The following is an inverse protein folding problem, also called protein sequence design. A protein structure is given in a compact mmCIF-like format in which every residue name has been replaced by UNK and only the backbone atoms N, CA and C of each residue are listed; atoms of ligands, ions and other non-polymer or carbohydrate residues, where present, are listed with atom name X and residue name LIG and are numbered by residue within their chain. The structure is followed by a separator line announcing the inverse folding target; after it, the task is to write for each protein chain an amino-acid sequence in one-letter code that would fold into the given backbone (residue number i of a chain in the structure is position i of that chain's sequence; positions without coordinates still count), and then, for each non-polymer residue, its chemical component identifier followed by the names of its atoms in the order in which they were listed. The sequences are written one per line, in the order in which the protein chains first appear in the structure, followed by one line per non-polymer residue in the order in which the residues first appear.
data_IF_106311435799
#
_entry.id   IF_106311435799
#
_cell.length_a   1.000
_cell.length_b   1.000
_cell.length_c   1.000
_cell.angle_alpha   90.00
_cell.angle_beta   90.00
_cell.angle_gamma   90.00
#
_symmetry.space_group_name_H-M   'P 1'
#
loop_
_entity.id
_entity.type
_entity.pdbx_description
1 polymer ?
#
# COMPACT_ATOMS: atom_id res chain seq x y z
N UNK A 1 -22.91 -2.08 -23.70
CA UNK A 1 -22.71 -1.62 -22.52
C UNK A 1 -21.59 -0.84 -22.24
N UNK A 2 -21.19 0.57 -21.91
CA UNK A 2 -20.15 1.33 -21.60
C UNK A 2 -18.84 0.81 -21.03
N UNK A 3 -17.49 1.17 -21.61
CA UNK A 3 -16.62 0.83 -20.64
C UNK A 3 -16.71 0.54 -19.37
N UNK A 4 -17.41 2.15 -18.99
CA UNK A 4 -17.46 2.11 -17.40
C UNK A 4 -18.37 1.32 -16.38
N UNK A 5 -19.80 1.08 -17.13
CA UNK A 5 -20.86 -0.10 -16.82
C UNK A 5 -20.36 -1.34 -16.49
N UNK A 6 -19.14 -2.00 -17.75
CA UNK A 6 -18.32 -3.12 -17.34
C UNK A 6 -17.78 -3.35 -16.28
N UNK A 7 -17.30 -1.90 -15.74
CA UNK A 7 -16.17 -1.70 -14.73
C UNK A 7 -16.94 -1.34 -13.63
N UNK A 8 -18.14 -0.91 -13.76
CA UNK A 8 -18.46 -0.42 -12.32
C UNK A 8 -19.28 -2.23 -11.76
N UNK A 9 -19.39 -3.36 -12.96
CA UNK A 9 -20.29 -4.05 -12.61
C UNK A 9 -18.74 -5.21 -12.14
N UNK A 10 -17.78 -5.52 -13.09
CA UNK A 10 -16.03 -6.04 -12.25
C UNK A 10 -16.08 -5.38 -10.96
N UNK A 11 -16.37 -4.17 -10.75
CA UNK A 11 -16.00 -3.75 -9.10
C UNK A 11 -16.83 -4.46 -7.55
N UNK A 12 -18.32 -4.28 -8.66
CA UNK A 12 -18.89 -5.39 -7.60
C UNK A 12 -19.14 -6.86 -7.71
N UNK A 13 -18.44 -7.72 -8.72
CA UNK A 13 -18.05 -8.79 -8.69
C UNK A 13 -17.32 -9.18 -7.85
N UNK A 14 -16.02 -8.25 -8.07
CA UNK A 14 -14.71 -8.26 -7.01
C UNK A 14 -15.09 -8.31 -5.68
N UNK A 15 -16.29 -8.12 -5.13
CA UNK A 15 -16.73 -8.21 -3.68
C UNK A 15 -16.90 -9.62 -3.05
N UNK A 16 -17.57 -10.27 -4.17
CA UNK A 16 -17.69 -12.02 -4.59
C UNK A 16 -16.71 -12.78 -4.26
N UNK A 17 -15.81 -12.51 -5.41
CA UNK A 17 -14.82 -13.96 -6.13
C UNK A 17 -13.27 -13.12 -4.85
N UNK A 18 -12.80 -11.64 -4.92
CA UNK A 18 -11.51 -11.42 -4.52
C UNK A 18 -10.11 -12.89 -4.82
N UNK A 19 -10.10 -12.27 -6.19
CA UNK A 19 -9.19 -12.63 -6.64
C UNK A 19 -8.30 -12.13 -7.08
N UNK A 20 -6.85 -11.84 -7.51
CA UNK A 20 -6.17 -11.15 -8.21
C UNK A 20 -6.68 -10.70 -9.34
N UNK A 21 -7.01 -10.69 -10.30
CA UNK A 21 -7.92 -10.00 -11.06
C UNK A 21 -8.58 -9.07 -10.34
N UNK A 22 -9.46 -9.42 -9.63
CA UNK A 22 -10.47 -8.69 -8.92
C UNK A 22 -9.65 -7.33 -8.45
N UNK A 23 -8.40 -7.67 -7.76
CA UNK A 23 -7.67 -6.63 -7.16
C UNK A 23 -7.29 -5.92 -7.73
N UNK A 24 -6.64 -6.32 -9.36
CA UNK A 24 -6.13 -5.32 -10.01
C UNK A 24 -7.27 -4.25 -10.78
N UNK A 25 -8.41 -4.67 -11.24
CA UNK A 25 -8.97 -4.13 -11.17
C UNK A 25 -10.16 -2.74 -10.35
N UNK A 26 -10.37 -3.30 -8.98
CA UNK A 26 -10.23 -2.64 -8.07
C UNK A 26 -9.19 -1.12 -7.86
N UNK A 27 -8.49 -1.90 -8.31
CA UNK A 27 -7.23 -0.27 -8.26
C UNK A 27 -7.05 0.29 -9.47
N UNK A 28 -7.27 0.37 -10.66
CA UNK A 28 -7.38 0.73 -11.43
C UNK A 28 -8.72 1.86 -11.58
N UNK A 29 -9.83 1.33 -10.62
CA UNK A 29 -10.89 1.74 -10.74
C UNK A 29 -10.60 2.98 -9.79
N UNK A 30 -10.39 2.82 -8.32
CA UNK A 30 -10.06 3.05 -7.26
C UNK A 30 -8.88 4.29 -6.71
N UNK A 31 -7.50 3.83 -7.71
CA UNK A 31 -6.32 4.71 -7.38
C UNK A 31 -6.80 6.28 -7.85
N UNK A 32 -7.05 6.73 -9.13
CA UNK A 32 -7.49 7.91 -9.65
C UNK A 32 -7.99 8.38 -8.39
N UNK A 33 -8.66 8.49 -7.30
CA UNK A 33 -9.43 8.85 -6.85
C UNK A 33 -8.64 9.50 -5.71
N UNK A 34 -8.08 8.15 -5.12
CA UNK A 34 -7.08 8.51 -3.94
C UNK A 34 -5.89 9.06 -4.41
N UNK A 35 -5.28 9.04 -5.53
CA UNK A 35 -3.90 9.99 -6.16
C UNK A 35 -4.62 11.39 -5.49
N UNK A 36 -5.92 11.65 -6.77
CA UNK A 36 -6.62 13.17 -6.44
C UNK A 36 -6.81 13.38 -4.53
N UNK A 37 -7.19 13.01 -4.04
CA UNK A 37 -7.58 12.90 -2.81
C UNK A 37 -6.31 13.25 -1.46
N UNK A 38 -4.94 12.57 -1.90
CA UNK A 38 -4.19 12.73 -0.91
C UNK A 38 -3.11 13.56 -2.02
N UNK A 39 -3.00 13.52 -3.08
CA UNK A 39 -2.01 14.67 -3.82
C UNK A 39 -0.86 14.37 -4.28
N UNK A 40 -0.66 12.68 -3.89
CA UNK A 40 0.63 11.95 -4.39
C UNK A 40 0.20 10.63 -4.96
N UNK A 41 1.26 9.59 -5.10
CA UNK A 41 1.27 8.69 -6.03
C UNK A 41 1.17 7.70 -5.20
N UNK A 42 1.68 8.03 -3.42
CA UNK A 42 1.27 6.91 -2.56
C UNK A 42 -0.32 6.27 -2.58
N UNK A 43 -0.35 5.13 -1.90
CA UNK A 43 -1.58 4.53 -1.38
C UNK A 43 -1.56 4.07 -0.34
N UNK A 44 -0.75 4.21 0.66
CA UNK A 44 -0.69 4.28 1.73
C UNK A 44 -1.30 5.13 2.92
N UNK A 45 -1.71 4.43 4.15
CA UNK A 45 -2.59 5.57 5.07
C UNK A 45 -1.75 6.48 5.95
N UNK A 46 -0.09 6.40 6.08
CA UNK A 46 0.57 7.55 6.03
C UNK A 46 0.53 7.21 7.53
N UNK A 47 1.71 7.94 8.09
CA UNK A 47 2.53 7.43 9.27
C UNK A 47 2.10 9.33 10.14
N UNK A 48 1.01 9.35 11.05
CA UNK A 48 0.70 10.87 11.29
C UNK A 48 1.17 10.85 12.81
N UNK A 49 2.33 12.42 13.22
CA UNK A 49 2.85 12.72 13.94
C UNK A 49 2.34 14.39 14.16
N UNK A 50 2.78 14.53 15.07
CA UNK A 50 2.19 16.47 15.83
C UNK A 50 3.14 17.32 14.65
N UNK A 51 3.64 16.81 13.41
CA UNK A 51 4.50 17.43 12.55
C UNK A 51 4.14 17.65 11.22
N UNK A 52 3.02 16.49 10.83
CA UNK A 52 2.93 15.80 9.44
C UNK A 52 1.46 16.53 9.55
N UNK A 53 1.37 17.38 8.65
CA UNK A 53 -0.11 18.71 8.06
C UNK A 53 -0.87 17.83 7.55
N UNK A 54 -0.46 16.69 6.45
CA UNK A 54 -1.38 16.22 5.18
C UNK A 54 -0.82 15.05 4.58
N UNK A 55 -1.78 14.67 3.96
CA UNK A 55 -1.36 12.98 3.66
C UNK A 55 -0.13 12.92 3.14
N UNK A 56 0.37 13.58 2.01
CA UNK A 56 2.02 13.46 1.95
C UNK A 56 2.96 13.47 2.58
N UNK A 57 2.91 13.88 3.41
CA UNK A 57 3.99 13.93 4.98
C UNK A 57 3.91 12.74 5.53
N UNK A 58 2.45 12.70 5.84
CA UNK A 58 2.06 10.99 6.58
C UNK A 58 2.71 9.78 6.17
N UNK A 59 2.41 9.81 4.69
CA UNK A 59 2.81 8.85 3.61
C UNK A 59 4.55 8.80 3.70
N UNK A 60 4.84 9.76 3.51
CA UNK A 60 6.57 9.67 3.57
C UNK A 60 6.83 9.58 4.93
N UNK A 61 6.62 9.94 6.20
CA UNK A 61 6.82 9.56 7.01
C UNK A 61 6.61 7.93 7.23
N UNK A 62 5.34 7.07 6.89
CA UNK A 62 5.16 5.72 7.19
C UNK A 62 6.03 5.37 6.15
N UNK A 63 6.28 5.85 5.16
CA UNK A 63 8.00 4.74 4.27
C UNK A 63 9.30 4.76 4.70
N UNK A 64 9.52 6.30 5.64
CA UNK A 64 10.50 6.64 6.43
C UNK A 64 10.62 5.61 7.51
N UNK A 65 9.76 5.01 8.64
CA UNK A 65 9.38 4.50 9.27
C UNK A 65 9.74 3.12 9.10
N UNK A 66 9.11 2.78 7.91
CA UNK A 66 8.84 1.51 7.22
C UNK A 66 10.73 0.59 7.05
N UNK A 67 11.50 1.81 5.75
CA UNK A 67 12.62 1.76 5.65
C UNK A 67 14.20 1.38 6.93
N UNK A 68 13.41 2.47 7.62
CA UNK A 68 14.21 2.32 9.39
C UNK A 68 14.10 0.92 10.10
N UNK A 69 13.17 0.56 10.00
CA UNK A 69 12.48 -0.81 10.58
C UNK A 69 12.91 -1.64 9.75
N UNK A 70 13.35 -1.31 8.70
CA UNK A 70 13.95 -2.80 7.81
C UNK A 70 15.22 -2.98 7.42
N UNK A 71 15.63 -2.03 8.26
CA UNK A 71 17.54 -1.48 8.67
C UNK A 71 17.69 -1.44 7.13
N UNK A 72 17.36 -0.62 6.02
CA UNK A 72 17.59 -0.55 4.88
C UNK A 72 19.28 0.15 4.51
N UNK A 73 19.45 0.60 5.37
CA UNK A 73 20.93 1.22 5.46
C UNK A 73 21.79 0.36 5.61
N UNK A 74 21.70 -0.77 5.64
CA UNK A 74 22.55 -1.35 6.06
C UNK A 74 22.24 -2.45 4.72
N UNK A 75 21.37 -2.84 3.94
CA UNK A 75 20.85 -3.51 2.82
C UNK A 75 21.56 -3.35 1.43
N UNK A 76 21.72 -4.29 0.81
CA UNK A 76 21.47 -4.43 -0.74
C UNK A 76 20.97 -4.61 -1.68
N UNK A 77 20.01 -5.63 -1.81
CA UNK A 77 18.95 -5.77 -2.30
C UNK A 77 17.98 -5.54 -1.84
N UNK A 78 17.11 -4.87 -2.12
CA UNK A 78 15.61 -4.89 -1.87
C UNK A 78 14.73 -5.41 -2.78
N UNK A 79 13.74 -6.41 -2.16
CA UNK A 79 12.10 -6.77 -2.96
C UNK A 79 11.08 -6.11 -2.07
N UNK A 80 10.87 -4.60 -2.89
CA UNK A 80 9.15 -4.59 -2.86
C UNK A 80 8.20 -4.73 -3.16
N UNK A 81 7.67 -5.82 -2.64
CA UNK A 81 5.90 -6.58 -2.87
C UNK A 81 4.94 -5.95 -2.92
N UNK A 82 4.33 -6.03 -4.26
CA UNK A 82 2.95 -5.30 -4.29
C UNK A 82 2.97 -3.38 -3.90
N UNK A 83 4.44 -3.35 -4.94
CA UNK A 83 5.19 -1.77 -4.58
C UNK A 83 4.15 -0.79 -5.37
N UNK A 84 2.90 -0.99 -6.19
CA UNK A 84 2.00 0.14 -6.19
C UNK A 84 2.47 1.01 -7.50
N UNK A 85 2.40 1.96 -7.49
CA UNK A 85 2.73 3.02 -8.34
C UNK A 85 4.54 3.22 -7.88
N UNK A 86 5.11 2.55 -6.67
CA UNK A 86 6.62 2.42 -6.36
C UNK A 86 7.28 3.81 -5.79
N UNK A 87 6.08 4.37 -5.55
CA UNK A 87 6.87 5.95 -4.97
C UNK A 87 7.20 5.36 -3.68
N UNK A 88 7.23 4.60 -2.56
CA UNK A 88 7.83 4.09 -1.85
C UNK A 88 9.26 3.44 -1.88
N UNK A 89 9.82 2.88 -3.09
CA UNK A 89 10.95 2.60 -3.17
C UNK A 89 11.60 3.56 -3.78
N UNK A 90 11.34 4.58 -5.03
CA UNK A 90 11.84 5.46 -4.85
C UNK A 90 12.31 6.46 -4.06
N UNK A 91 11.38 6.68 -3.02
CA UNK A 91 12.02 7.71 -1.71
C UNK A 91 13.42 6.44 -0.89
N UNK A 92 12.95 5.60 -0.94
CA UNK A 92 14.28 4.84 0.28
C UNK A 92 15.24 4.69 -0.96
N UNK A 93 15.18 4.57 -2.23
CA UNK A 93 16.38 4.87 -2.74
C UNK A 93 16.97 6.14 -2.95
N UNK A 94 16.17 6.80 -3.13
CA UNK A 94 16.78 8.61 -2.75
C UNK A 94 17.53 8.75 -1.44
N UNK A 95 17.17 7.95 -0.11
CA UNK A 95 17.70 7.79 1.06
C UNK A 95 19.20 7.21 0.76
N UNK A 96 19.00 5.87 0.27
CA UNK A 96 20.49 4.69 0.09
C UNK A 96 20.26 4.93 -1.24
N UNK A 97 21.17 5.49 -1.77
CA UNK A 97 21.64 5.73 -3.10
C UNK A 97 22.30 3.79 -3.39
N UNK A 98 22.89 3.32 -2.86
CA UNK A 98 23.80 2.00 -3.16
C UNK A 98 22.86 0.77 -3.30
N UNK A 99 21.54 0.84 -2.77
CA UNK A 99 20.49 0.10 -2.42
C UNK A 99 20.16 -0.70 -4.14
N UNK A 100 20.35 -1.44 -4.51
CA UNK A 100 19.31 -2.30 -5.47
C UNK A 100 18.13 -2.57 -5.16
N UNK A 101 17.10 -1.56 -5.86
CA UNK A 101 15.65 -2.13 -5.31
C UNK A 101 14.61 -2.38 -6.77
N UNK A 102 14.08 -3.92 -6.31
CA UNK A 102 13.37 -4.18 -7.43
C UNK A 102 11.87 -4.16 -6.67
N UNK A 103 10.71 -3.64 -7.97
CA UNK A 103 9.74 -3.35 -7.67
C UNK A 103 8.99 -4.71 -8.12
N UNK A 104 7.94 -5.52 -7.42
CA UNK A 104 7.01 -6.45 -7.46
C UNK A 104 5.86 -6.21 -7.54
N UNK A 105 4.95 -5.74 -8.44
CA UNK A 105 3.41 -5.49 -8.37
C UNK A 105 2.72 -6.02 -9.45
N UNK A 106 1.59 -6.85 -9.73
CA UNK A 106 0.57 -7.36 -10.24
C UNK A 106 -0.04 -6.94 -11.35
N UNK A 107 -0.37 -5.45 -10.75
CA UNK A 107 -0.97 -4.11 -11.49
C UNK A 107 0.18 -3.80 -12.83
N UNK A 108 -0.16 -4.15 -14.16
CA UNK A 108 0.86 -3.85 -15.01
C UNK A 108 0.48 -2.06 -15.14
N UNK A 109 -0.90 -1.88 -15.03
CA UNK A 109 -0.96 0.02 -15.48
C UNK A 109 -0.13 0.81 -14.15
N UNK A 110 0.10 0.50 -12.90
CA UNK A 110 0.44 0.85 -12.37
C UNK A 110 1.95 1.04 -12.28
N UNK A 111 2.31 -0.18 -13.00
CA UNK A 111 3.99 -0.51 -13.36
C UNK A 111 4.40 0.81 -14.40
N UNK A 112 3.68 0.48 -15.28
CA UNK A 112 3.70 1.67 -16.48
C UNK A 112 3.42 2.97 -15.97
N UNK A 113 2.95 3.31 -14.48
CA UNK A 113 3.04 4.97 -14.53
C UNK A 113 4.53 5.00 -13.73
N UNK A 114 4.73 3.99 -12.71
CA UNK A 114 5.68 3.63 -12.19
C UNK A 114 7.25 3.91 -12.94
N UNK A 115 6.84 3.46 -14.18
CA UNK A 115 8.00 3.61 -15.11
C UNK A 115 8.40 4.95 -15.75
N UNK A 116 7.18 5.61 -15.87
CA UNK A 116 7.17 7.39 -16.15
C UNK A 116 7.41 8.09 -15.10
N UNK A 117 7.26 7.82 -13.94
CA UNK A 117 7.89 8.79 -12.71
C UNK A 117 9.13 8.45 -12.40
N UNK A 118 9.45 7.41 -12.56
CA UNK A 118 11.01 6.94 -12.60
C UNK A 118 11.96 7.52 -13.52
N UNK A 119 11.43 8.09 -14.69
CA UNK A 119 11.88 8.22 -15.89
C UNK A 119 11.76 9.94 -15.74
N UNK A 120 10.63 10.53 -15.38
CA UNK A 120 10.80 11.76 -14.49
C UNK A 120 11.66 12.57 -13.43
N UNK A 121 12.05 11.61 -12.75
CA UNK A 121 12.45 12.24 -11.69
C UNK A 121 14.14 12.12 -11.97
N UNK A 122 14.74 10.94 -12.86
CA UNK A 122 16.44 10.57 -13.11
C UNK A 122 16.30 11.86 -14.18
N UNK A 123 15.74 12.40 -15.13
CA UNK A 123 15.64 13.08 -15.98
C UNK A 123 15.92 14.50 -14.99
N UNK A 124 15.51 15.11 -14.08
CA UNK A 124 15.30 16.38 -13.32
C UNK A 124 16.87 16.02 -12.50
N UNK A 125 17.23 14.92 -12.03
CA UNK A 125 18.38 14.72 -11.27
C UNK A 125 20.11 15.17 -12.63
N UNK A 126 19.27 14.38 -13.75
CA UNK A 126 20.27 15.05 -14.50
C UNK A 126 20.59 16.42 -15.16
N UNK A 127 19.41 16.93 -15.29
CA UNK A 127 19.54 18.19 -15.48
C UNK A 127 19.89 19.01 -14.50
N UNK A 128 19.37 18.83 -13.00
CA UNK A 128 20.38 19.74 -12.13
C UNK A 128 21.51 19.26 -11.91
N UNK A 129 22.58 18.26 -12.22
CA UNK A 129 23.56 18.08 -12.07
C UNK A 129 24.35 18.99 -13.61
N UNK A 130 24.05 18.99 -14.35
CA UNK A 130 24.59 19.81 -15.40
C UNK A 130 24.54 21.06 -15.30
N UNK A 131 23.59 21.78 -14.77
CA UNK A 131 23.67 23.27 -14.07
C UNK A 131 24.70 23.55 -13.02
N UNK A 132 25.53 22.19 -12.70
CA UNK A 132 26.63 22.68 -11.60
C UNK A 132 27.95 22.05 -12.21
N UNK A 133 28.36 22.54 -12.89
CA UNK A 133 29.82 22.48 -13.50
C UNK A 133 30.48 21.56 -12.45
N UNK A 134 30.88 20.62 -12.62
CA UNK A 134 31.99 19.44 -12.65
C UNK A 134 31.73 17.98 -13.17
N UNK A 135 32.67 18.57 -14.22
CA UNK A 135 33.27 16.99 -15.29
C UNK A 135 33.52 15.86 -14.76
N UNK A 136 33.53 14.49 -14.74
CA UNK A 136 33.82 13.62 -14.44
C UNK A 136 33.15 13.23 -13.09
N UNK A 137 32.14 11.94 -13.90
CA UNK A 137 31.49 11.00 -13.14
C UNK A 137 30.37 10.57 -14.17
N UNK A 138 30.06 9.50 -14.96
CA UNK A 138 29.26 9.06 -15.56
C UNK A 138 28.44 8.28 -14.17
N UNK A 139 27.54 9.35 -13.92
CA UNK A 139 26.88 8.92 -13.05
C UNK A 139 25.53 7.80 -13.69
N UNK A 140 25.83 6.59 -13.66
CA UNK A 140 24.98 5.38 -13.82
C UNK A 140 23.52 6.09 -12.96
N UNK A 141 22.49 6.40 -13.76
CA UNK A 141 21.49 6.57 -13.32
C UNK A 141 20.96 5.30 -12.90
N UNK A 142 21.01 5.10 -11.45
CA UNK A 142 20.59 3.76 -10.64
C UNK A 142 19.22 3.26 -10.69
N UNK A 143 18.61 2.80 -11.58
CA UNK A 143 17.21 2.38 -11.85
C UNK A 143 16.62 1.71 -11.18
N UNK A 144 15.71 1.78 -10.50
CA UNK A 144 14.54 0.51 -9.73
C UNK A 144 14.32 0.12 -11.16
N UNK A 145 14.65 -1.91 -10.79
CA UNK A 145 13.65 -2.40 -11.43
C UNK A 145 12.14 -2.57 -11.37
N UNK A 146 11.41 -2.78 -12.15
CA UNK A 146 10.34 -2.94 -12.18
C UNK A 146 9.98 -4.48 -12.51
N UNK A 147 9.02 -5.07 -12.14
CA UNK A 147 8.57 -6.57 -12.51
C UNK A 147 7.42 -6.84 -11.86
N UNK A 148 6.88 -7.18 -13.57
CA UNK A 148 5.19 -7.50 -12.89
C UNK A 148 4.91 -9.23 -13.08
N UNK A 149 4.35 -9.17 -11.89
CA UNK A 149 4.63 -10.52 -11.06
C UNK A 149 3.26 -10.83 -9.95
N UNK A 150 3.29 -12.01 -9.28
CA UNK A 150 2.28 -12.15 -8.25
C UNK A 150 3.22 -12.58 -7.44
N UNK A 151 2.67 -12.22 -6.17
CA UNK A 151 3.77 -11.99 -4.76
C UNK A 151 3.20 -13.76 -4.36
N UNK A 152 2.74 -14.44 -5.66
CA UNK A 152 2.59 -16.01 -4.93
C UNK A 152 3.61 -16.97 -5.85
N UNK A 153 4.31 -16.14 -6.85
CA UNK A 153 5.79 -16.64 -7.55
C UNK A 153 6.41 -15.98 -7.53
N UNK A 154 6.83 -15.98 -6.85
CA UNK A 154 8.21 -14.34 -7.27
C UNK A 154 9.64 -14.74 -8.61
N UNK A 155 10.11 -14.07 -8.96
CA UNK A 155 10.99 -14.12 -10.04
C UNK A 155 11.93 -14.31 -9.69
N UNK A 156 12.54 -14.22 -8.32
CA UNK A 156 13.52 -14.45 -8.18
C UNK A 156 14.66 -15.56 -7.74
N UNK A 157 15.80 -16.01 -8.20
CA UNK A 157 16.68 -17.24 -7.38
C UNK A 157 16.33 -16.96 -6.23
N UNK A 158 16.72 -18.12 -5.66
CA UNK A 158 16.70 -18.95 -4.25
C UNK A 158 17.44 -17.66 -3.49
N UNK A 159 17.61 -17.57 -2.45
CA UNK A 159 18.67 -16.57 -1.42
C UNK A 159 19.13 -15.58 -2.07
N UNK A 160 18.89 -14.51 -2.58
CA UNK A 160 19.28 -13.43 -3.49
C UNK A 160 18.90 -12.42 -3.00
N UNK A 161 18.16 -11.97 -2.14
CA UNK A 161 17.49 -10.73 -1.39
C UNK A 161 17.84 -10.75 -0.02
N UNK A 162 18.27 -9.60 0.50
CA UNK A 162 18.59 -9.28 2.20
C UNK A 162 17.62 -8.59 2.60
N UNK A 163 16.82 -8.06 1.96
CA UNK A 163 15.68 -7.26 2.28
C UNK A 163 14.01 -7.69 1.39
N UNK A 164 12.86 -7.85 2.18
CA UNK A 164 11.58 -7.72 1.54
C UNK A 164 10.56 -7.05 2.00
N UNK A 165 10.24 -6.19 1.60
CA UNK A 165 8.98 -5.24 2.24
C UNK A 165 8.41 -5.26 1.61
N UNK A 166 6.71 -5.82 2.49
CA UNK A 166 5.02 -5.54 1.62
C UNK A 166 4.50 -4.37 2.68
N UNK A 167 4.47 -3.03 2.12
CA UNK A 167 3.72 -2.30 2.64
C UNK A 167 2.36 -1.91 2.22
N UNK A 168 1.48 -2.27 2.99
CA UNK A 168 0.04 -2.14 2.80
C UNK A 168 -0.19 -2.89 1.39
N UNK A 169 0.31 -4.42 1.51
CA UNK A 169 0.04 -4.92 0.10
C UNK A 169 -0.14 -6.52 0.62
N UNK A 170 0.57 -6.81 1.55
CA UNK A 170 0.13 -8.57 2.32
C UNK A 170 -1.66 -8.89 2.18
N UNK A 171 -2.67 -7.84 3.14
CA UNK A 171 -3.85 -8.09 2.96
C UNK A 171 -4.25 -8.60 1.71
N UNK A 172 -3.92 -8.18 0.85
CA UNK A 172 -4.37 -8.77 -0.70
C UNK A 172 -3.63 -10.00 -1.11
N UNK A 173 -2.44 -10.41 -0.43
CA UNK A 173 -2.16 -11.78 -0.80
C UNK A 173 -2.64 -12.73 -0.68
N UNK A 174 -2.97 -13.52 -1.64
CA UNK A 174 -4.54 -14.57 -0.96
C UNK A 174 -3.82 -16.35 -2.14
N UNK A 175 -3.33 -16.88 -1.20
CA UNK A 175 -2.97 -17.13 0.15
C UNK A 175 -2.37 -16.79 0.51
N UNK A 176 -2.18 -15.70 1.44
CA UNK A 176 -0.81 -15.12 2.33
C UNK A 176 0.44 -16.22 3.12
N UNK A 177 -0.14 -17.46 3.21
CA UNK A 177 0.99 -18.86 3.46
C UNK A 177 2.01 -18.63 2.21
N UNK A 178 1.46 -18.61 0.82
CA UNK A 178 2.76 -18.61 -0.40
C UNK A 178 3.52 -17.74 -0.20
N UNK A 179 2.55 -16.41 -0.09
CA UNK A 179 3.80 -15.34 -0.31
C UNK A 179 5.13 -15.24 1.30
N UNK A 180 4.58 -15.93 2.05
CA UNK A 180 5.57 -16.22 3.04
C UNK A 180 6.27 -17.03 2.70
N UNK A 181 5.93 -17.82 1.98
CA UNK A 181 6.65 -19.60 1.59
C UNK A 181 8.08 -18.41 0.31
N UNK A 182 7.61 -18.06 -0.49
CA UNK A 182 8.45 -17.57 -1.34
C UNK A 182 9.54 -16.31 -0.89
N UNK A 183 8.67 -15.79 0.19
CA UNK A 183 9.89 -14.80 0.79
C UNK A 183 10.74 -15.74 1.56
N UNK A 184 10.51 -16.73 1.81
CA UNK A 184 11.87 -17.41 2.78
C UNK A 184 12.49 -18.26 1.57
N UNK A 185 12.30 -18.88 0.15
CA UNK A 185 13.15 -18.92 -0.47
C UNK A 185 13.93 -18.25 -1.29
N UNK A 186 13.48 -16.97 -1.23
CA UNK A 186 14.23 -15.76 -1.88
C UNK A 186 15.53 -15.43 -1.02
N UNK A 187 14.92 -15.07 0.18
CA UNK A 187 15.96 -14.26 1.61
C UNK A 187 17.02 -14.79 1.36
N UNK A 188 18.10 -14.16 1.76
CA UNK A 188 19.56 -14.64 2.07
C UNK A 188 19.10 -14.81 3.61
N UNK A 189 20.11 -15.80 4.44
CA UNK A 189 20.76 -16.54 5.57
C UNK A 189 20.10 -15.06 7.10
N UNK A 190 20.44 -13.79 7.00
CA UNK A 190 20.57 -13.02 7.43
C UNK A 190 19.62 -11.95 6.78
N UNK A 191 18.93 -12.38 6.21
CA UNK A 191 17.46 -11.30 5.51
C UNK A 191 16.51 -11.07 6.34
N UNK A 192 16.12 -10.25 6.17
CA UNK A 192 14.81 -9.30 6.79
C UNK A 192 13.60 -9.30 6.15
N UNK A 193 12.15 -9.91 6.54
CA UNK A 193 10.64 -9.87 5.82
C UNK A 193 10.67 -8.99 6.73
N UNK A 194 9.75 -7.62 6.17
CA UNK A 194 9.56 -6.48 7.10
C UNK A 194 7.31 -6.19 5.94
N UNK A 195 6.67 -6.78 7.00
CA UNK A 195 5.47 -6.46 6.40
C UNK A 195 4.67 -5.42 7.36
N UNK A 196 4.34 -4.56 6.18
CA UNK A 196 3.16 -3.55 7.17
C UNK A 196 1.86 -3.59 6.78
N UNK A 197 0.95 -3.69 7.55
CA UNK A 197 -0.63 -4.20 7.32
C UNK A 197 -1.52 -3.45 8.53
N UNK A 198 -3.09 -3.75 8.11
CA UNK A 198 -4.19 -3.59 9.09
C UNK A 198 -4.22 -4.95 9.04
N UNK A 199 -4.56 -4.96 10.49
CA UNK A 199 -4.94 -6.39 11.58
C UNK A 199 -6.34 -6.01 11.71
N UNK A 200 -6.57 -7.67 11.87
CA UNK A 200 -7.97 -7.80 12.98
C UNK A 200 -7.52 -8.24 14.81
N UNK A 201 -7.83 -7.50 15.47
CA UNK A 201 -7.56 -7.76 16.84
C UNK A 201 -8.51 -8.31 17.72
N UNK A 202 -9.14 -9.26 17.51
CA UNK A 202 -10.16 -9.47 18.03
C UNK A 202 -9.90 -9.90 19.49
N UNK A 203 -10.85 -8.93 20.47
CA UNK A 203 -11.22 -9.58 21.98
C UNK A 203 -11.26 -10.79 22.35
N UNK A 204 -10.65 -11.31 22.91
CA UNK A 204 -10.73 -12.67 23.55
C UNK A 204 -12.73 -13.06 24.22
N UNK A 205 -12.96 -12.20 23.65
CA UNK A 205 -14.33 -12.48 24.67
C UNK A 205 -15.51 -12.35 23.36
N UNK A 206 -15.04 -12.54 22.20
CA UNK A 206 -16.47 -12.10 21.18
C UNK A 206 -16.90 -13.65 20.70
N UNK A 207 -18.16 -13.99 20.81
CA UNK A 207 -19.27 -14.87 20.48
C UNK A 207 -18.74 -15.18 18.68
N UNK A 208 -18.45 -16.10 18.01
CA UNK A 208 -18.44 -16.30 16.76
C UNK A 208 -19.54 -15.65 15.94
N UNK A 209 -20.60 -15.53 16.71
CA UNK A 209 -21.87 -14.81 16.28
C UNK A 209 -21.69 -13.10 16.44
N UNK A 210 -20.99 -12.57 17.67
CA UNK A 210 -20.83 -11.23 17.83
C UNK A 210 -20.15 -10.71 16.56
N UNK A 211 -18.55 -11.79 16.04
CA UNK A 211 -17.35 -11.47 15.48
C UNK A 211 -18.60 -11.04 13.59
N UNK A 212 -19.42 -12.18 13.73
CA UNK A 212 -20.07 -11.90 12.63
C UNK A 212 -21.00 -10.32 12.43
N UNK A 213 -21.43 -9.83 13.68
CA UNK A 213 -21.94 -8.46 13.94
C UNK A 213 -21.00 -7.49 13.56
N UNK A 214 -19.71 -7.39 14.11
CA UNK A 214 -18.92 -6.50 14.28
C UNK A 214 -18.18 -6.64 12.77
N UNK A 215 -17.97 -8.06 11.86
CA UNK A 215 -17.87 -7.93 10.49
C UNK A 215 -18.51 -7.26 9.42
N UNK A 216 -19.86 -6.78 10.50
CA UNK A 216 -21.41 -6.15 9.67
C UNK A 216 -20.94 -4.56 9.60
N UNK A 217 -20.29 -4.01 10.77
CA UNK A 217 -20.10 -2.63 11.30
C UNK A 217 -18.89 -2.46 10.39
N UNK A 218 -17.93 -3.42 10.00
CA UNK A 218 -17.03 -3.27 9.34
C UNK A 218 -17.53 -3.08 7.79
N UNK A 219 -18.18 -3.67 7.20
CA UNK A 219 -18.93 -4.14 6.38
C UNK A 219 -18.63 -2.87 4.65
N UNK A 220 -18.37 -2.06 5.15
CA UNK A 220 -17.84 -0.55 4.10
C UNK A 220 -16.51 -0.61 4.00
N UNK A 221 -15.72 -1.42 5.42
CA UNK A 221 -14.44 -1.71 5.54
C UNK A 221 -14.11 -2.58 4.67
N UNK A 222 -15.07 -3.77 4.52
CA UNK A 222 -14.96 -4.78 3.87
C UNK A 222 -14.60 -4.74 2.34
N UNK A 223 -15.61 -4.08 2.24
CA UNK A 223 -16.06 -2.89 0.95
C UNK A 223 -14.59 -2.54 0.31
N UNK A 224 -14.09 -1.32 0.91
CA UNK A 224 -12.71 -0.73 0.45
C UNK A 224 -11.39 -1.53 0.43
N UNK A 225 -11.62 -2.20 1.57
CA UNK A 225 -10.16 -3.07 1.47
C UNK A 225 -9.60 -4.10 0.85
N UNK A 226 -10.68 -4.80 -0.37
CA UNK A 226 -10.13 -5.91 -0.76
C UNK A 226 -9.90 -7.07 -0.23
N UNK A 227 -9.41 -6.38 0.96
CA UNK A 227 -8.12 -7.52 1.99
C UNK A 227 -8.86 -8.34 2.35
N UNK A 228 -8.28 -9.55 2.72
CA UNK A 228 -8.18 -10.76 3.65
C UNK A 228 -7.83 -9.67 5.24
N UNK A 229 -9.05 -10.14 6.02
CA UNK A 229 -8.91 -9.52 7.23
C UNK A 229 -7.94 -10.76 8.00
N UNK A 230 -6.79 -10.60 7.90
CA UNK A 230 -5.78 -11.16 8.64
C UNK A 230 -5.89 -11.03 10.15
N UNK A 231 -6.38 -12.17 11.29
CA UNK A 231 -6.20 -11.73 12.42
C UNK A 231 -4.75 -12.15 12.94
N UNK A 232 -3.92 -11.10 13.97
CA UNK A 232 -2.52 -11.05 13.91
C UNK A 232 -2.51 -12.70 14.40
N UNK A 233 -2.30 -13.45 15.31
CA UNK A 233 -2.33 -14.74 15.42
C UNK A 233 -1.82 -15.66 14.56
N UNK A 234 -3.17 -15.26 13.20
CA UNK A 234 -2.90 -16.10 12.41
C UNK A 234 -1.44 -15.97 11.37
N UNK A 235 -1.62 -15.10 11.09
CA UNK A 235 0.18 -14.07 10.52
C UNK A 235 1.01 -15.05 10.96
N UNK A 236 1.60 -14.40 12.66
CA UNK A 236 1.89 -15.33 13.49
C UNK A 236 2.45 -16.97 13.02
N UNK A 237 1.18 -17.65 13.22
CA UNK A 237 1.06 -19.64 13.30
C UNK A 237 1.54 -19.32 11.85
N UNK A 238 1.32 -18.96 10.60
CA UNK A 238 2.11 -19.22 9.78
C UNK A 238 3.82 -18.51 9.11
N UNK A 239 3.98 -17.63 9.77
CA UNK A 239 5.44 -16.90 10.11
C UNK A 239 5.88 -18.26 10.37
N UNK A 240 5.91 -18.58 11.80
CA UNK A 240 6.34 -19.91 12.43
C UNK A 240 6.61 -21.19 11.74
N UNK A 241 5.61 -21.41 11.12
CA UNK A 241 4.93 -22.59 10.27
C UNK A 241 6.02 -22.58 8.80
N UNK A 242 6.44 -22.10 8.79
CA UNK A 242 7.59 -21.59 7.04
C UNK A 242 8.76 -21.16 8.07
N UNK A 243 8.94 -20.84 9.13
CA UNK A 243 10.64 -21.12 9.86
C UNK A 243 11.21 -19.56 10.17
N UNK A 244 10.20 -18.89 10.41
CA UNK A 244 10.31 -17.43 10.50
C UNK A 244 10.30 -16.97 11.78
N UNK A 245 11.24 -16.75 12.57
CA UNK A 245 11.32 -15.59 13.75
C UNK A 245 10.47 -14.18 13.27
N UNK A 246 9.48 -13.98 14.48
CA UNK A 246 9.35 -12.78 14.73
C UNK A 246 10.27 -11.75 15.61
N UNK A 247 11.09 -11.19 15.15
CA UNK A 247 12.23 -10.54 16.09
C UNK A 247 11.65 -9.10 16.11
N UNK A 248 10.85 -8.10 15.90
CA UNK A 248 10.05 -6.97 16.60
C UNK A 248 8.77 -6.32 15.96
N UNK A 249 7.56 -6.24 16.92
CA UNK A 249 7.00 -5.80 16.25
C UNK A 249 6.05 -3.87 16.90
N UNK A 250 5.61 -3.80 15.95
CA UNK A 250 5.40 -2.15 16.50
C UNK A 250 3.67 -2.43 15.74
N UNK A 251 3.25 -1.65 17.32
CA UNK A 251 1.47 -1.43 16.78
C UNK A 251 1.65 0.20 16.82
N UNK A 252 1.46 0.43 15.46
CA UNK A 252 0.77 2.07 14.95
C UNK A 252 -0.38 2.51 14.58
N UNK A 253 -1.26 1.90 14.96
CA UNK A 253 -2.54 1.89 14.45
C UNK A 253 -3.29 3.83 15.09
N UNK A 254 -2.77 3.74 15.85
CA UNK A 254 -3.02 5.82 16.73
C UNK A 254 -2.48 6.57 16.18
N UNK A 255 -1.65 6.38 15.43
CA UNK A 255 -0.74 6.89 14.20
C UNK A 255 -1.46 6.78 12.21
N UNK A 256 -2.04 5.66 12.52
CA UNK A 256 -2.66 5.78 11.50
C UNK A 256 -4.39 6.46 10.97
N UNK A 257 -5.27 5.72 11.59
CA UNK A 257 -6.72 5.49 11.74
C UNK A 257 -7.53 6.96 12.05
N UNK A 258 -6.97 7.12 13.50
CA UNK A 258 -7.78 8.54 14.40
C UNK A 258 -7.01 10.11 13.44
N UNK A 259 -5.82 9.58 12.75
CA UNK A 259 -5.34 11.23 12.37
C UNK A 259 -5.82 11.56 11.21
N UNK A 260 -6.07 10.23 10.47
CA UNK A 260 -6.32 10.26 8.79
C UNK A 260 -7.66 10.33 8.88
N UNK A 261 -8.71 9.73 9.50
CA UNK A 261 -10.16 10.14 9.95
C UNK A 261 -10.37 11.69 10.09
N UNK A 262 -9.63 12.04 11.14
CA UNK A 262 -10.05 13.37 11.80
C UNK A 262 -9.39 14.76 10.36
N UNK A 263 -8.07 14.53 9.72
CA UNK A 263 -7.72 14.87 8.63
C UNK A 263 -8.97 14.89 7.53
N UNK A 264 -9.54 13.90 7.14
CA UNK A 264 -10.36 13.95 6.06
C UNK A 264 -12.10 14.43 6.65
N UNK A 265 -11.53 14.11 7.91
CA UNK A 265 -12.87 15.41 8.41
C UNK A 265 -13.35 16.93 8.58
N UNK A 266 -11.97 17.40 8.81
CA UNK A 266 -11.53 18.77 8.96
C UNK A 266 -11.65 19.29 7.23
N UNK A 267 -11.21 18.39 6.16
CA UNK A 267 -10.57 18.96 5.01
C UNK A 267 -11.68 18.21 4.34
N UNK A 268 -12.83 17.94 4.21
CA UNK A 268 -13.69 17.36 3.35
C UNK A 268 -14.69 18.33 2.03
N UNK A 269 -14.78 19.50 2.59
CA UNK A 269 -15.19 20.26 1.70
C UNK A 269 -14.09 20.53 0.51
N UNK A 270 -12.37 20.37 0.51
CA UNK A 270 -11.82 20.56 -0.12
C UNK A 270 -11.46 19.26 -1.19
N UNK A 271 -11.60 18.48 0.10
CA UNK A 271 -10.98 16.98 -0.94
C UNK A 271 -12.03 16.72 -1.71
N UNK A 272 -13.32 16.80 -1.62
CA UNK A 272 -14.71 16.42 -2.16
C UNK A 272 -14.24 17.82 -3.45
N UNK A 273 -13.99 18.91 -3.53
CA UNK A 273 -14.18 19.74 -4.69
C UNK A 273 -13.18 19.18 -5.42
N UNK A 274 -11.91 18.98 -4.91
CA UNK A 274 -11.03 18.35 -5.42
C UNK A 274 -11.18 16.87 -6.49
N UNK A 275 -11.93 15.85 -5.62
CA UNK A 275 -12.42 14.96 -6.59
C UNK A 275 -13.46 14.62 -7.73
N UNK A 276 -14.12 15.74 -7.20
CA UNK A 276 -15.22 16.36 -8.05
C UNK A 276 -14.58 17.51 -9.38
N UNK A 277 -13.39 17.92 -9.47
CA UNK A 277 -13.11 18.62 -10.58
C UNK A 277 -12.47 17.97 -11.28
N UNK A 278 -13.92 17.61 -12.18
CA UNK A 278 -13.19 17.33 -13.73
C UNK A 278 -13.57 17.95 -14.84
N UNK A 279 -12.16 18.07 -15.54
CA UNK A 279 -11.72 18.82 -16.64
C UNK A 279 -12.06 18.58 -18.17
N UNK A 280 -12.68 17.95 -18.41
CA UNK A 280 -13.29 17.37 -20.11
C UNK A 280 -14.02 16.76 -19.63
N UNK A 281 -15.35 16.48 -19.77
CA UNK A 281 -16.34 15.89 -20.60
C UNK A 281 -17.66 16.78 -20.60
N UNK A 282 -18.39 16.14 -21.47
CA UNK A 282 -19.84 16.78 -22.62
C UNK A 282 -21.11 16.86 -21.10
N UNK A 283 -21.75 17.70 -21.29
CA UNK A 283 -22.82 18.04 -20.37
C UNK A 283 -23.52 16.39 -19.52
N UNK A 284 -24.03 15.74 -20.37
CA UNK A 284 -24.98 14.41 -20.19
C UNK A 284 -23.93 13.37 -19.55
N UNK A 285 -22.60 12.95 -19.75
CA UNK A 285 -21.63 12.81 -19.34
C UNK A 285 -21.13 12.63 -17.87
N UNK A 286 -21.31 14.21 -17.75
CA UNK A 286 -20.84 14.99 -16.57
C UNK A 286 -21.50 14.98 -14.99
N UNK A 287 -23.12 14.39 -15.41
CA UNK A 287 -23.84 14.40 -14.37
C UNK A 287 -24.01 13.37 -13.68
N UNK A 288 -23.57 12.20 -14.34
CA UNK A 288 -23.58 10.85 -14.29
C UNK A 288 -22.23 10.34 -13.58
N UNK A 289 -21.26 11.19 -13.59
CA UNK A 289 -20.11 10.86 -13.43
C UNK A 289 -19.94 11.28 -12.19
N UNK A 290 -20.28 12.56 -12.04
CA UNK A 290 -20.36 13.56 -10.62
C UNK A 290 -21.70 12.99 -9.55
N UNK A 291 -22.22 12.48 -9.96
CA UNK A 291 -23.39 11.47 -9.18
C UNK A 291 -22.26 10.43 -8.53
N UNK A 292 -21.11 9.43 -9.37
CA UNK A 292 -20.63 8.50 -8.72
C UNK A 292 -19.54 9.01 -8.01
N UNK A 293 -18.76 10.08 -8.39
CA UNK A 293 -18.03 10.97 -7.61
C UNK A 293 -18.53 11.67 -6.10
N UNK A 294 -19.43 11.82 -6.26
CA UNK A 294 -20.07 12.31 -4.83
C UNK A 294 -20.55 11.15 -4.04
N UNK A 295 -20.94 9.92 -4.84
CA UNK A 295 -21.55 8.39 -4.04
C UNK A 295 -19.42 8.22 -3.59
N UNK A 296 -18.60 8.19 -4.09
CA UNK A 296 -17.10 7.51 -3.84
C UNK A 296 -16.87 8.44 -2.73
N UNK A 297 -16.60 9.66 -2.87
CA UNK A 297 -16.21 10.50 -1.70
C UNK A 297 -17.18 10.50 -0.41
N UNK A 298 -18.85 9.96 -0.77
CA UNK A 298 -19.12 9.24 0.46
C UNK A 298 -18.87 8.04 1.43
N UNK A 299 -18.66 7.60 0.11
CA UNK A 299 -17.88 5.99 0.37
C UNK A 299 -16.84 5.88 1.18
N UNK A 300 -15.69 6.51 0.86
CA UNK A 300 -13.95 7.05 1.41
C UNK A 300 -14.46 7.83 2.54
N UNK A 301 -15.49 8.99 2.81
CA UNK A 301 -15.36 9.49 4.04
C UNK A 301 -16.06 8.66 5.15
N UNK A 302 -17.42 7.89 4.93
CA UNK A 302 -18.01 6.87 5.72
C UNK A 302 -16.60 5.69 6.50
N UNK A 303 -16.04 5.62 4.92
CA UNK A 303 -14.96 4.97 5.48
C UNK A 303 -13.79 5.06 6.39
N UNK A 304 -13.33 6.01 6.27
CA UNK A 304 -12.25 6.89 7.20
C UNK A 304 -13.24 6.77 8.65
N UNK A 305 -14.50 7.03 8.92
CA UNK A 305 -14.80 7.42 10.00
C UNK A 305 -15.18 5.92 10.73
N UNK A 306 -15.53 4.85 9.90
CA UNK A 306 -15.51 3.91 10.67
C UNK A 306 -14.04 3.05 11.06
N UNK A 307 -13.10 3.26 9.93
CA UNK A 307 -11.96 2.35 10.32
C UNK A 307 -11.63 3.19 12.10
N UNK A 308 -11.82 4.40 12.18
CA UNK A 308 -11.25 5.20 13.07
C UNK A 308 -12.01 4.63 14.88
N UNK A 309 -13.58 4.34 14.59
CA UNK A 309 -14.70 3.95 15.22
C UNK A 309 -13.70 2.39 15.42
N UNK A 310 -13.37 1.74 14.62
CA UNK A 310 -13.00 0.36 14.36
C UNK A 310 -12.11 -0.17 15.53
N UNK A 311 -11.01 1.47 15.01
CA UNK A 311 -9.88 1.04 15.87
C UNK A 311 -9.99 1.25 17.14
N UNK A 312 -10.93 2.55 17.79
CA UNK A 312 -11.22 3.03 19.30
C UNK A 312 -11.86 1.68 19.93
N UNK A 313 -12.58 1.01 19.53
CA UNK A 313 -13.11 -0.14 19.43
C UNK A 313 -12.12 -1.39 19.95
N UNK A 314 -11.17 -1.34 19.30
CA UNK A 314 -9.71 -2.67 19.27
C UNK A 314 -10.11 -3.54 19.03
N UNK A 315 -11.17 -3.39 17.88
CA UNK A 315 -11.48 -4.44 16.38
C UNK A 315 -10.63 -4.91 15.35
N UNK A 316 -9.67 -3.27 15.13
CA UNK A 316 -8.56 -3.09 14.15
C UNK A 316 -7.49 -2.56 14.68
N UNK A 317 -6.20 -2.99 13.99
CA UNK A 317 -4.90 -2.34 14.77
C UNK A 317 -4.41 -2.08 13.24
N UNK A 318 -2.76 -1.09 13.26
CA UNK A 318 -2.35 -0.85 12.01
C UNK A 318 -0.77 -1.75 12.62
N UNK A 319 -0.37 -2.99 12.06
CA UNK A 319 1.09 -4.01 12.45
C UNK A 319 2.17 -3.59 11.27
N UNK A 320 3.98 -3.25 12.07
CA UNK A 320 4.58 -3.53 11.34
C UNK A 320 5.59 -4.76 12.24
N UNK A 321 5.72 -5.56 11.10
CA UNK A 321 6.31 -6.61 11.70
C UNK A 321 7.56 -7.30 10.84
N UNK A 322 8.58 -7.30 11.91
CA UNK A 322 10.11 -8.44 11.38
C UNK A 322 9.95 -9.63 11.62
N UNK A 323 10.73 -9.97 10.58
CA UNK A 323 10.99 -11.34 11.06
C UNK A 323 11.79 -11.70 9.79
N UNK A 324 12.98 -12.80 10.45
CA UNK A 324 14.18 -13.13 10.22
C UNK A 324 13.63 -14.90 9.76
N UNK A 325 14.51 -15.26 9.42
CA UNK A 325 14.89 -16.97 9.39
C UNK A 325 15.51 -17.32 10.54
N UNK A 326 15.14 -18.53 10.97
CA UNK A 326 15.63 -19.34 12.11
C UNK A 326 16.89 -20.08 11.95
#
# INVERSE_FOLDING_TARGET
MSIELKRLLQTILWFIRRNERDIVNCYNFLAPFFLRATGNNMLNFGYWTDYTKNPIEAQNELCKLVGKFADLHLAKNLADIGSGFSEPAILWKSFHTSLNVTCVNINFLQQKVASQLTRLRNNKIVNSKINQESLLSSSVVETISLVNATAKVLPFRDKCIDRIIALESAQHFKPLLQFIQESRRILEHDGLLVIALPVIKLSKSCSVLAAGQEFMKLGILSFMWASEHYEFKNIKSMMNKVGFDIIDIHWIGSHVYEPLANYYICNRKAIKKIILKNENHTLLSSYILNMFYDLFEKIIYRSALKMKIAYQEGIIDYVLLKAKLE
#
